data_IF_670629873897
#
_entry.id   IF_670629873897
#
_cell.length_a   1.000
_cell.length_b   1.000
_cell.length_c   1.000
_cell.angle_alpha   90.00
_cell.angle_beta   90.00
_cell.angle_gamma   90.00
#
_symmetry.space_group_name_H-M   'P 1'
#
loop_
_entity.id
_entity.type
_entity.pdbx_description
1 polymer ?
#
# COMPACT_ATOMS: atom_id res chain seq x y z
N UNK A 1 -13.32 10.42 41.11
CA UNK A 1 -12.62 10.86 39.93
C UNK A 1 -11.40 10.11 40.10
N UNK A 2 -11.55 8.94 39.24
CA UNK A 2 -10.85 7.75 38.72
C UNK A 2 -9.35 8.72 37.73
N UNK A 3 -8.48 8.69 38.20
CA UNK A 3 -6.96 9.28 37.43
C UNK A 3 -6.47 8.17 37.15
N UNK A 4 -7.38 7.94 35.32
CA UNK A 4 -6.68 6.73 34.67
C UNK A 4 -5.90 7.59 34.12
N UNK A 5 -4.52 6.74 34.33
CA UNK A 5 -3.31 7.18 33.70
C UNK A 5 -3.30 6.21 32.64
N UNK A 6 -3.51 7.52 31.13
CA UNK A 6 -3.20 7.18 29.99
C UNK A 6 -1.71 5.79 29.36
N UNK A 7 -2.07 4.72 28.87
CA UNK A 7 -0.76 3.86 28.51
C UNK A 7 0.52 4.55 28.07
N UNK A 8 1.27 3.88 28.33
CA UNK A 8 2.62 4.21 27.99
C UNK A 8 2.90 3.07 27.14
N UNK A 9 3.52 3.51 26.15
CA UNK A 9 4.59 3.20 25.28
C UNK A 9 5.62 1.84 25.57
N UNK A 10 5.40 0.53 25.85
CA UNK A 10 6.83 -0.10 26.26
C UNK A 10 7.62 0.15 25.49
N UNK A 11 8.35 0.68 24.38
CA UNK A 11 9.20 0.89 23.41
C UNK A 11 9.89 2.59 23.66
N UNK A 12 9.32 3.27 24.06
CA UNK A 12 9.50 4.75 23.68
C UNK A 12 9.02 6.08 25.15
N UNK A 13 7.98 5.29 25.97
CA UNK A 13 7.68 5.72 27.11
C UNK A 13 6.68 6.79 26.29
N UNK A 14 6.23 7.16 25.46
CA UNK A 14 5.53 8.12 25.42
C UNK A 14 3.61 7.38 25.61
N UNK A 15 3.22 8.26 26.53
CA UNK A 15 1.56 8.50 25.92
C UNK A 15 1.26 7.59 24.61
N UNK A 16 0.22 6.52 24.77
CA UNK A 16 -0.35 6.27 23.87
C UNK A 16 -2.03 6.93 24.30
N UNK A 17 -2.32 7.80 22.98
CA UNK A 17 -3.72 8.16 22.99
C UNK A 17 -4.58 7.10 22.93
N UNK A 18 -5.90 6.79 23.35
CA UNK A 18 -6.99 6.67 23.85
C UNK A 18 -7.43 5.57 22.40
N UNK A 19 -7.47 6.18 21.35
CA UNK A 19 -7.45 6.16 19.77
C UNK A 19 -6.46 5.12 19.00
N UNK A 20 -5.24 4.74 19.87
CA UNK A 20 -4.60 3.84 19.01
C UNK A 20 -5.11 2.66 19.41
N UNK A 21 -5.23 1.47 18.41
CA UNK A 21 -5.04 0.35 18.51
C UNK A 21 -3.94 -0.23 19.73
N UNK A 22 -4.65 -1.32 20.29
CA UNK A 22 -3.93 -1.48 21.59
C UNK A 22 -2.62 -2.06 21.63
N UNK A 23 -1.73 -0.90 21.82
CA UNK A 23 0.11 -1.25 22.10
C UNK A 23 0.79 0.06 20.65
N UNK A 24 -0.34 -0.16 19.85
CA UNK A 24 0.47 0.73 18.81
C UNK A 24 0.91 2.23 18.77
N UNK A 25 1.97 2.42 19.09
CA UNK A 25 2.68 3.80 19.36
C UNK A 25 3.26 4.49 17.70
N UNK A 26 1.93 5.75 17.41
CA UNK A 26 2.70 6.53 16.57
C UNK A 26 4.24 6.99 16.46
N UNK A 27 4.47 7.62 17.20
CA UNK A 27 6.21 7.83 17.62
C UNK A 27 7.25 6.42 17.11
N UNK A 28 6.83 5.59 17.74
CA UNK A 28 7.72 4.44 17.08
C UNK A 28 7.40 3.83 15.34
N UNK A 29 6.00 3.78 15.05
CA UNK A 29 5.37 3.96 13.86
C UNK A 29 6.38 5.26 12.87
N UNK A 30 6.25 6.35 13.16
CA UNK A 30 7.60 7.53 12.58
C UNK A 30 8.60 7.14 12.73
N UNK A 31 9.37 6.63 13.68
CA UNK A 31 10.31 6.27 13.30
C UNK A 31 11.07 5.14 12.75
N UNK A 32 10.76 4.78 12.17
CA UNK A 32 10.80 3.34 11.33
C UNK A 32 10.54 3.63 9.91
N UNK A 33 9.82 4.72 9.86
CA UNK A 33 9.84 5.29 8.02
C UNK A 33 11.32 6.20 8.15
N UNK A 34 12.01 6.86 9.10
CA UNK A 34 13.12 7.56 8.53
C UNK A 34 14.81 6.79 8.43
N UNK A 35 13.92 5.04 8.78
CA UNK A 35 15.45 3.95 9.04
C UNK A 35 15.42 3.43 7.21
N UNK A 36 15.94 4.25 6.30
CA UNK A 36 16.46 3.22 5.66
C UNK A 36 15.74 3.62 4.00
N UNK A 37 15.63 3.60 2.92
CA UNK A 37 15.27 3.08 1.64
C UNK A 37 15.32 1.60 1.48
N UNK A 38 14.33 0.94 1.26
CA UNK A 38 14.33 -1.02 1.18
C UNK A 38 14.72 -1.18 -0.25
N UNK A 39 15.89 -1.20 -0.33
CA UNK A 39 16.81 -2.41 -1.21
C UNK A 39 15.93 -3.66 -1.23
N UNK A 40 14.77 -4.04 -2.27
CA UNK A 40 14.07 -5.17 -2.20
C UNK A 40 15.31 -6.24 -2.55
N UNK A 41 15.62 -7.05 -1.64
CA UNK A 41 17.13 -8.38 -2.54
C UNK A 41 16.56 -8.81 -4.06
N UNK A 42 17.19 -8.51 -4.67
CA UNK A 42 17.01 -9.15 -6.46
C UNK A 42 16.57 -10.52 -6.19
N UNK A 43 15.18 -10.61 -7.13
CA UNK A 43 15.05 -11.90 -7.27
C UNK A 43 15.71 -12.49 -8.15
N UNK A 44 16.95 -13.69 -7.88
CA UNK A 44 17.38 -14.88 -8.33
C UNK A 44 16.10 -15.61 -9.39
N UNK A 45 16.53 -15.48 -11.16
CA UNK A 45 15.79 -15.73 -11.55
C UNK A 45 16.37 -17.24 -11.92
N UNK A 46 15.08 -18.32 -12.28
CA UNK A 46 16.18 -19.58 -12.15
C UNK A 46 16.73 -20.33 -12.96
N UNK A 47 17.54 -19.61 -13.60
CA UNK A 47 19.27 -19.71 -14.00
C UNK A 47 20.27 -19.16 -13.44
N UNK A 48 20.23 -18.56 -12.41
CA UNK A 48 21.04 -17.47 -11.87
C UNK A 48 21.44 -16.29 -12.46
N UNK A 49 21.00 -15.93 -13.51
CA UNK A 49 21.07 -14.77 -13.96
C UNK A 49 21.14 -13.14 -13.05
N UNK A 50 21.25 -12.29 -12.66
CA UNK A 50 21.06 -11.29 -11.97
C UNK A 50 20.65 -10.42 -13.15
N UNK A 51 19.10 -10.63 -12.77
CA UNK A 51 18.50 -9.48 -13.81
C UNK A 51 18.75 -7.88 -13.34
N UNK A 52 19.27 -7.11 -14.11
CA UNK A 52 19.63 -5.83 -13.18
C UNK A 52 18.31 -5.18 -14.35
N UNK A 53 17.64 -5.12 -13.20
CA UNK A 53 16.42 -4.37 -13.20
C UNK A 53 16.50 -2.83 -13.20
N UNK A 54 16.20 -2.31 -14.38
CA UNK A 54 16.20 -0.61 -14.62
C UNK A 54 15.86 -0.13 -12.94
N UNK A 55 16.58 1.28 -12.94
CA UNK A 55 15.61 1.96 -12.28
C UNK A 55 14.27 2.47 -12.53
N UNK A 56 13.30 2.84 -11.32
CA UNK A 56 12.12 3.09 -11.66
C UNK A 56 12.21 4.31 -12.26
N UNK A 57 11.50 4.46 -12.92
CA UNK A 57 11.29 6.13 -13.86
C UNK A 57 11.41 7.32 -12.79
N UNK A 58 11.84 8.44 -12.97
CA UNK A 58 11.54 9.88 -12.06
C UNK A 58 10.55 10.31 -11.85
N UNK A 59 10.22 11.02 -10.68
CA UNK A 59 9.27 11.90 -10.62
C UNK A 59 8.71 12.48 -12.16
N UNK A 60 10.29 12.89 -12.80
CA UNK A 60 10.02 14.75 -13.64
C UNK A 60 9.57 13.91 -15.02
N UNK A 61 9.78 12.56 -14.84
CA UNK A 61 9.72 11.70 -15.89
C UNK A 61 8.17 11.02 -16.49
N UNK A 62 7.70 10.74 -14.87
CA UNK A 62 6.39 10.16 -15.07
C UNK A 62 5.38 11.80 -15.16
N UNK A 63 5.92 12.50 -14.41
CA UNK A 63 4.99 13.63 -14.80
C UNK A 63 4.13 14.61 -16.42
N UNK A 64 5.78 13.88 -17.17
CA UNK A 64 5.16 14.45 -18.74
C UNK A 64 3.90 13.72 -18.76
N UNK A 65 3.67 12.39 -18.27
CA UNK A 65 2.31 11.86 -18.65
C UNK A 65 1.40 12.24 -17.63
N UNK A 66 1.37 12.31 -16.67
CA UNK A 66 0.16 12.76 -16.25
C UNK A 66 -0.14 14.33 -15.49
N UNK A 67 -0.32 15.06 -16.44
CA UNK A 67 -0.34 16.15 -16.13
C UNK A 67 -1.29 16.80 -15.09
N UNK A 68 -2.05 16.06 -15.22
CA UNK A 68 -3.40 16.09 -14.08
C UNK A 68 -3.10 16.08 -12.31
N UNK A 69 -1.39 15.55 -11.91
CA UNK A 69 -1.09 15.25 -10.86
C UNK A 69 0.38 15.75 -10.73
N UNK A 70 0.84 16.14 -9.72
CA UNK A 70 2.13 16.05 -9.33
C UNK A 70 2.72 15.14 -8.56
N UNK A 71 3.57 14.52 -9.31
CA UNK A 71 4.52 13.65 -8.55
C UNK A 71 5.09 14.08 -7.67
N UNK A 72 5.25 13.83 -6.77
CA UNK A 72 6.59 14.27 -5.54
C UNK A 72 7.76 13.32 -5.40
N UNK A 73 7.00 12.01 -5.03
CA UNK A 73 8.12 10.84 -4.81
C UNK A 73 8.14 9.85 -5.12
N UNK A 74 8.52 8.53 -4.97
CA UNK A 74 8.75 6.99 -5.50
C UNK A 74 8.30 6.15 -4.08
N UNK A 75 7.32 6.05 -4.07
CA UNK A 75 6.91 4.88 -2.73
C UNK A 75 7.62 3.70 -2.50
N UNK A 76 8.33 2.82 -4.04
CA UNK A 76 8.84 1.77 -3.92
C UNK A 76 8.11 0.86 -5.37
N UNK A 77 9.04 0.38 -5.80
CA UNK A 77 8.96 -0.54 -6.99
C UNK A 77 8.48 -1.98 -6.76
N UNK A 78 7.50 -3.12 -7.64
CA UNK A 78 7.42 -4.38 -7.65
C UNK A 78 7.42 -4.84 -8.45
N UNK A 79 7.07 -6.61 -8.50
CA UNK A 79 6.61 -6.87 -9.72
C UNK A 79 5.39 -6.45 -10.46
N UNK A 80 4.58 -6.09 -10.23
CA UNK A 80 3.34 -5.26 -10.27
C UNK A 80 3.08 -3.94 -10.89
N UNK A 81 4.30 -3.31 -10.82
CA UNK A 81 4.80 -1.86 -11.26
C UNK A 81 5.17 -0.51 -10.22
N UNK A 82 5.16 -0.03 -10.44
CA UNK A 82 6.02 1.59 -9.39
C UNK A 82 4.83 1.80 -8.98
N UNK A 83 4.74 2.61 -7.61
CA UNK A 83 3.85 3.31 -7.38
C UNK A 83 4.76 4.84 -6.62
N UNK A 84 3.71 5.73 -6.72
CA UNK A 84 4.02 7.27 -6.78
C UNK A 84 3.53 8.12 -5.56
N UNK A 85 3.71 8.82 -4.67
CA UNK A 85 3.14 9.61 -3.97
C UNK A 85 2.69 10.86 -4.97
N UNK A 86 2.19 11.05 -5.12
CA UNK A 86 1.12 12.44 -6.13
C UNK A 86 0.17 13.47 -5.29
N UNK A 87 0.39 14.66 -5.57
CA UNK A 87 -0.65 15.71 -5.35
C UNK A 87 -1.57 15.64 -6.34
N UNK A 88 -2.90 15.51 -5.69
CA UNK A 88 -3.81 15.99 -6.66
C UNK A 88 -4.60 17.01 -6.83
N UNK A 89 -3.77 18.23 -7.60
CA UNK A 89 -4.18 19.87 -6.87
C UNK A 89 -5.64 20.44 -7.49
N UNK A 90 -6.72 19.61 -8.13
CA UNK A 90 -7.39 20.22 -7.96
C UNK A 90 -8.62 19.62 -7.03
N UNK A 91 -8.34 18.78 -6.19
CA UNK A 91 -9.17 18.24 -5.08
C UNK A 91 -8.10 18.60 -3.78
N UNK A 92 -6.93 19.22 -3.69
CA UNK A 92 -6.35 19.09 -3.02
C UNK A 92 -5.63 18.17 -2.22
N UNK A 93 -5.53 16.81 -2.42
CA UNK A 93 -5.05 15.51 -1.86
C UNK A 93 -3.93 15.30 -2.00
N UNK A 94 -3.18 14.45 -1.31
CA UNK A 94 -2.67 13.10 -1.51
C UNK A 94 -2.81 11.54 -1.99
N UNK A 95 -2.48 11.12 -3.04
CA UNK A 95 -2.58 10.12 -3.58
C UNK A 95 -1.00 9.15 -3.96
N UNK A 96 -1.92 7.60 -3.79
CA UNK A 96 -1.01 6.60 -4.01
C UNK A 96 -1.34 7.05 -5.97
N UNK A 97 -0.30 6.47 -6.35
CA UNK A 97 -0.48 6.76 -8.15
C UNK A 97 0.57 5.31 -8.26
N UNK A 98 -0.42 3.98 -8.64
CA UNK A 98 0.40 2.83 -8.92
C UNK A 98 0.55 3.12 -10.44
N UNK A 99 1.41 2.96 -11.40
CA UNK A 99 1.29 2.63 -12.61
C UNK A 99 1.84 1.02 -12.89
N UNK A 100 1.25 0.60 -13.82
CA UNK A 100 1.04 -1.23 -13.71
C UNK A 100 2.55 -1.24 -14.80
N UNK A 101 3.19 -2.45 -14.52
CA UNK A 101 4.52 -2.73 -14.80
C UNK A 101 4.29 -3.41 -17.19
N UNK A 102 4.91 -2.54 -17.87
CA UNK A 102 4.23 -2.42 -19.03
C UNK A 102 4.37 -3.98 -19.28
N UNK A 103 5.56 -5.17 -19.07
CA UNK A 103 5.36 -6.28 -19.35
C UNK A 103 4.23 -7.30 -19.27
N UNK A 104 3.06 -6.61 -18.18
CA UNK A 104 2.25 -6.99 -18.01
C UNK A 104 0.75 -6.33 -18.65
N UNK A 105 0.84 -5.35 -19.28
CA UNK A 105 0.15 -5.03 -20.43
C UNK A 105 0.37 -5.53 -21.53
N UNK A 106 1.18 -6.09 -21.38
CA UNK A 106 1.74 -6.99 -23.59
C UNK A 106 0.45 -7.79 -23.64
N UNK A 107 0.00 -8.42 -22.60
CA UNK A 107 -1.31 -9.71 -23.27
C UNK A 107 -2.29 -9.11 -23.80
N UNK A 108 -2.77 -10.16 -24.46
CA UNK A 108 -4.03 -9.27 -25.32
C UNK A 108 -5.29 -9.55 -24.00
N UNK A 109 -6.04 -8.77 -25.00
CA UNK A 109 -7.29 -8.92 -23.52
C UNK A 109 -6.85 -7.79 -21.99
N UNK A 110 -5.56 -7.38 -21.64
CA UNK A 110 -5.66 -7.15 -20.60
C UNK A 110 -6.13 -5.12 -20.49
N UNK A 111 -6.30 -4.98 -21.20
CA UNK A 111 -7.67 -3.86 -21.26
C UNK A 111 -8.96 -4.15 -20.67
N UNK A 112 -9.13 -5.18 -21.41
CA UNK A 112 -10.73 -5.39 -20.83
C UNK A 112 -10.76 -6.16 -19.66
N UNK A 113 -10.36 -6.72 -19.45
CA UNK A 113 -9.40 -7.47 -18.00
C UNK A 113 -8.81 -6.12 -16.94
N UNK A 114 -8.53 -5.59 -17.08
CA UNK A 114 -8.31 -4.30 -16.48
C UNK A 114 -9.45 -3.23 -15.69
N UNK A 115 -10.12 -3.04 -17.06
CA UNK A 115 -11.88 -1.89 -16.40
C UNK A 115 -12.43 -3.14 -15.87
N UNK A 116 -12.35 -4.31 -16.23
CA UNK A 116 -13.13 -5.08 -14.80
C UNK A 116 -12.85 -5.21 -13.68
N UNK A 117 -12.21 -4.96 -13.67
CA UNK A 117 -11.22 -5.60 -12.25
C UNK A 117 -10.94 -4.25 -11.35
N UNK A 118 -10.82 -3.22 -12.46
CA UNK A 118 -10.39 -1.77 -11.80
C UNK A 118 -11.93 -1.23 -11.10
N UNK A 119 -13.07 -1.46 -11.70
CA UNK A 119 -14.31 -1.27 -11.49
C UNK A 119 -14.40 -1.75 -10.39
N UNK A 120 -14.12 -3.06 -9.85
CA UNK A 120 -14.95 -3.71 -9.03
C UNK A 120 -14.33 -3.59 -8.10
N UNK A 121 -12.83 -3.17 -7.55
CA UNK A 121 -11.72 -2.47 -7.40
C UNK A 121 -12.30 -1.30 -6.47
N UNK A 122 -12.72 -0.28 -7.57
CA UNK A 122 -13.51 1.09 -6.68
C UNK A 122 -14.34 1.01 -6.11
N UNK A 123 -15.37 -0.25 -6.05
CA UNK A 123 -16.69 -0.61 -5.51
C UNK A 123 -16.70 -0.76 -3.99
N UNK A 124 -15.10 -1.08 -3.56
CA UNK A 124 -14.80 -1.74 -2.10
C UNK A 124 -14.37 -0.21 -1.42
N UNK A 125 -15.49 0.38 -0.67
CA UNK A 125 -15.13 0.94 0.32
C UNK A 125 -15.51 0.30 1.80
N UNK A 126 -13.98 0.56 2.22
CA UNK A 126 -14.44 -0.30 3.48
C UNK A 126 -13.07 0.61 4.67
N UNK A 127 -13.07 0.45 5.78
CA UNK A 127 -12.37 1.66 6.85
C UNK A 127 -10.84 0.72 6.88
N UNK A 128 -11.00 -0.64 6.41
CA UNK A 128 -9.19 -1.23 6.37
C UNK A 128 -9.12 -1.90 5.14
N UNK A 129 -9.41 -0.96 3.94
CA UNK A 129 -9.04 -1.41 2.76
C UNK A 129 -8.74 0.16 2.09
N UNK A 130 -7.87 -0.03 1.57
CA UNK A 130 -6.76 1.05 0.79
C UNK A 130 -7.88 1.37 -0.53
N UNK A 131 -8.77 2.80 -0.84
CA UNK A 131 -9.76 3.08 -1.55
C UNK A 131 -9.20 3.16 -2.80
N UNK A 132 -9.81 2.75 -3.99
CA UNK A 132 -9.64 2.96 -5.30
C UNK A 132 -10.47 4.43 -5.56
N UNK A 133 -9.31 5.24 -6.35
CA UNK A 133 -10.76 6.36 -6.80
C UNK A 133 -10.89 6.60 -7.94
N UNK A 134 -9.84 6.58 -8.74
CA UNK A 134 -9.50 6.34 -10.19
C UNK A 134 -8.75 5.44 -10.73
N UNK A 135 -8.99 5.05 -11.82
CA UNK A 135 -8.01 4.19 -12.75
C UNK A 135 -8.30 4.64 -14.75
N UNK A 136 -7.37 4.31 -15.15
CA UNK A 136 -7.16 4.52 -16.83
C UNK A 136 -5.56 3.85 -17.16
N UNK A 137 -5.98 4.46 -18.82
CA UNK A 137 -4.56 4.37 -19.39
C UNK A 137 -4.20 5.98 -19.99
N UNK A 138 -2.87 6.15 -19.95
CA UNK A 138 -2.19 7.22 -20.45
C UNK A 138 -1.12 6.99 -21.50
N UNK A 139 -0.69 7.15 -22.47
CA UNK A 139 0.22 7.14 -23.07
C UNK A 139 1.17 5.85 -23.01
N UNK A 140 0.13 4.50 -23.06
CA UNK A 140 0.07 3.29 -23.05
C UNK A 140 0.51 2.69 -21.42
N UNK A 141 0.13 3.26 -20.46
CA UNK A 141 0.38 3.64 -18.93
C UNK A 141 -0.82 3.11 -18.24
N UNK A 142 -1.06 1.88 -18.25
CA UNK A 142 -2.16 1.77 -17.23
C UNK A 142 -1.87 1.85 -15.68
N UNK A 143 -2.83 2.91 -15.17
CA UNK A 143 -2.79 3.31 -13.20
C UNK A 143 -3.89 3.21 -13.28
N UNK A 144 -3.11 3.24 -12.08
CA UNK A 144 -4.66 3.29 -10.34
C UNK A 144 -4.38 4.23 -9.63
N UNK A 145 -5.39 5.26 -9.19
CA UNK A 145 -4.74 6.06 -8.47
C UNK A 145 -6.05 5.79 -7.56
N UNK A 146 -4.92 5.76 -5.95
CA UNK A 146 -5.77 5.51 -4.90
C UNK A 146 -5.63 5.82 -3.58
N UNK A 147 -6.20 6.05 -2.31
CA UNK A 147 -5.75 6.03 -1.11
C UNK A 147 -3.87 6.03 -0.98
N UNK A 148 -3.49 7.35 -0.32
CA UNK A 148 -2.43 7.34 0.30
C UNK A 148 -2.29 7.00 1.49
N UNK A 149 -1.52 5.81 2.38
CA UNK A 149 -1.68 5.68 3.88
C UNK A 149 -0.01 6.26 4.00
N UNK A 150 -0.29 6.90 4.83
CA UNK A 150 0.75 7.77 5.91
C UNK A 150 1.27 6.88 7.01
N UNK A 151 1.88 6.15 6.32
CA UNK A 151 2.27 5.22 7.64
C UNK A 151 3.79 3.77 7.29
N UNK A 152 3.47 3.04 7.34
CA UNK A 152 4.78 1.73 7.18
C UNK A 152 3.83 0.51 6.86
N UNK A 153 3.92 0.09 6.21
CA UNK A 153 4.06 -1.49 6.01
C UNK A 153 4.03 -2.50 6.92
N UNK A 154 3.64 -3.56 7.27
CA UNK A 154 3.92 -4.70 8.19
C UNK A 154 4.84 -5.38 8.20
N UNK A 155 5.66 -5.36 7.15
CA UNK A 155 6.48 -5.88 6.53
C UNK A 155 7.87 -4.90 6.95
N UNK A 156 7.81 -3.66 6.42
CA UNK A 156 8.78 -2.86 7.63
C UNK A 156 8.28 -2.59 8.93
N UNK A 157 7.86 -2.40 9.58
CA UNK A 157 7.39 -3.23 10.84
C UNK A 157 8.00 -4.30 11.86
N UNK A 158 7.74 -5.54 10.86
CA UNK A 158 8.33 -6.71 11.59
C UNK A 158 9.86 -6.88 11.52
N UNK A 159 10.49 -5.80 10.51
CA UNK A 159 11.77 -5.85 10.46
C UNK A 159 12.57 -5.12 11.26
N UNK A 160 11.93 -3.84 11.77
CA UNK A 160 12.47 -3.35 12.96
C UNK A 160 12.37 -3.55 14.56
N UNK A 161 11.13 -4.03 14.56
CA UNK A 161 10.68 -5.09 15.74
C UNK A 161 10.09 -6.46 15.96
N UNK A 162 9.91 -6.80 17.05
CA UNK A 162 9.06 -7.85 17.39
C UNK A 162 7.34 -7.30 17.38
N UNK A 163 6.68 -8.19 17.06
CA UNK A 163 5.07 -7.41 17.40
C UNK A 163 4.72 -8.30 18.68
N UNK A 164 4.43 -7.46 19.61
CA UNK A 164 3.47 -7.99 20.47
C UNK A 164 2.24 -8.76 20.83
N UNK A 165 1.46 -9.77 21.07
CA UNK A 165 0.90 -10.69 20.87
C UNK A 165 -0.59 -9.79 20.80
N UNK A 166 -0.37 -8.50 21.83
CA UNK A 166 -1.66 -7.92 21.93
C UNK A 166 -1.76 -7.12 20.67
N UNK A 167 -0.78 -6.74 20.20
CA UNK A 167 -0.74 -5.53 18.95
C UNK A 167 -1.03 -6.61 17.69
N UNK A 168 -0.90 -8.23 17.70
CA UNK A 168 -1.43 -8.91 16.74
C UNK A 168 -2.43 -8.87 16.59
N UNK A 169 -2.98 -9.52 17.59
CA UNK A 169 -4.54 -9.48 18.12
C UNK A 169 -5.51 -8.43 17.77
N UNK A 170 -4.66 -7.06 17.69
CA UNK A 170 -5.63 -6.14 17.31
C UNK A 170 -5.49 -5.67 15.79
N UNK A 171 -4.44 -6.38 15.13
CA UNK A 171 -4.31 -6.29 13.59
C UNK A 171 -5.20 -7.40 12.83
N UNK A 172 -4.69 -8.56 13.30
CA UNK A 172 -5.81 -9.73 13.04
C UNK A 172 -7.25 -9.75 12.52
N UNK A 173 -7.62 -9.35 13.36
CA UNK A 173 -9.28 -9.34 13.18
C UNK A 173 -9.47 -7.89 11.80
N UNK A 174 -8.75 -7.14 12.32
CA UNK A 174 -9.21 -5.91 11.19
C UNK A 174 -8.68 -6.81 9.57
N UNK A 175 -7.86 -7.26 9.66
CA UNK A 175 -7.39 -7.55 8.17
C UNK A 175 -8.64 -9.05 7.65
N UNK A 176 -9.02 -9.62 8.57
CA UNK A 176 -10.48 -11.49 8.52
C UNK A 176 -11.49 -10.18 8.21
N UNK A 177 -11.63 -8.80 8.84
CA UNK A 177 -12.63 -7.80 8.47
C UNK A 177 -13.32 -7.36 7.39
N UNK A 178 -11.99 -6.87 6.75
CA UNK A 178 -11.27 -6.49 5.71
C UNK A 178 -11.65 -7.26 4.30
N UNK A 179 -11.04 -8.64 4.64
CA UNK A 179 -11.41 -9.52 3.70
C UNK A 179 -12.64 -9.95 3.37
N UNK A 180 -13.35 -10.48 4.92
CA UNK A 180 -14.98 -10.90 4.42
C UNK A 180 -15.42 -9.78 3.75
N UNK A 181 -15.22 -8.52 3.91
CA UNK A 181 -16.22 -7.40 3.51
C UNK A 181 -15.92 -7.25 1.43
N UNK A 182 -14.47 -7.97 0.86
CA UNK A 182 -14.33 -7.68 -0.07
C UNK A 182 -15.01 -9.01 -0.86
N UNK A 183 -14.94 -10.29 0.15
CA UNK A 183 -15.48 -11.67 -0.37
C UNK A 183 -17.05 -11.38 -0.85
N UNK A 184 -17.68 -10.66 0.22
CA UNK A 184 -19.13 -10.72 -0.10
C UNK A 184 -19.13 -10.05 -1.23
N UNK A 185 -18.54 -9.04 -1.82
CA UNK A 185 -18.88 -8.23 -2.92
C UNK A 185 -17.67 -8.67 -4.26
N UNK A 186 -17.92 -10.09 -3.78
CA UNK A 186 -17.45 -11.38 -5.18
C UNK A 186 -15.62 -10.96 -5.38
N UNK A 187 -14.90 -10.31 -4.52
CA UNK A 187 -13.60 -9.93 -4.51
C UNK A 187 -12.53 -10.75 -3.63
N UNK A 188 -11.48 -10.87 -4.40
CA UNK A 188 -10.19 -12.13 -3.52
C UNK A 188 -8.75 -11.57 -3.69
N UNK A 189 -8.63 -10.78 -2.91
CA UNK A 189 -7.19 -10.74 -2.72
C UNK A 189 -6.04 -11.23 -3.36
N UNK A 190 -6.00 -12.42 -3.13
CA UNK A 190 -4.45 -13.44 -3.54
C UNK A 190 -3.97 -12.92 -3.79
N UNK A 191 -3.22 -12.26 -2.63
CA UNK A 191 -1.62 -11.84 -2.58
C UNK A 191 -1.48 -11.24 -0.83
N UNK A 192 -2.14 -11.48 -0.13
CA UNK A 192 -2.08 -11.12 1.25
C UNK A 192 -0.68 -11.87 2.21
N UNK A 193 -0.19 -10.06 2.31
CA UNK A 193 1.39 -10.55 2.43
C UNK A 193 1.48 -9.28 3.60
N UNK A 194 2.92 -9.43 4.15
CA UNK A 194 3.00 -8.31 5.17
C UNK A 194 3.68 -7.14 4.58
N UNK A 195 3.55 -6.82 3.38
CA UNK A 195 4.00 -5.35 2.17
C UNK A 195 2.75 -5.10 1.89
N UNK A 196 1.84 -5.76 1.96
CA UNK A 196 0.05 -5.39 1.47
C UNK A 196 -1.05 -4.52 2.69
N UNK A 197 -0.44 -5.08 4.04
CA UNK A 197 -0.74 -4.46 5.12
C UNK A 197 -0.18 -3.40 5.70
N UNK A 198 -0.78 -2.05 5.82
CA UNK A 198 -0.27 -1.12 5.67
C UNK A 198 -0.91 -0.55 7.23
N UNK A 199 -0.24 0.40 8.24
CA UNK A 199 -0.46 0.95 9.39
C UNK A 199 -0.03 2.66 8.82
N UNK A 200 -1.46 3.37 9.35
CA UNK A 200 -1.12 4.38 8.94
C UNK A 200 -0.39 5.29 10.87
N UNK A 201 -0.44 6.77 10.68
CA UNK A 201 0.65 6.81 11.80
C UNK A 201 -0.70 6.96 13.46
N UNK A 202 -1.98 6.58 12.66
CA UNK A 202 -2.60 6.48 14.00
C UNK A 202 -2.87 5.25 14.25
N UNK A 203 -2.37 4.40 13.37
CA UNK A 203 -1.94 2.46 14.09
C UNK A 203 -3.14 2.35 12.95
N UNK A 204 -3.70 2.66 12.41
CA UNK A 204 -5.04 1.86 11.76
C UNK A 204 -4.63 1.15 10.36
N UNK A 205 -4.78 -0.09 10.54
CA UNK A 205 -4.63 -1.10 9.13
C UNK A 205 -5.45 -0.72 8.30
N UNK A 206 -4.64 -0.52 6.98
CA UNK A 206 -5.41 -0.60 5.61
C UNK A 206 -4.61 -1.90 5.20
N UNK A 207 -6.00 -2.89 3.98
CA UNK A 207 -5.20 -3.69 3.40
C UNK A 207 -4.73 -2.54 1.72
N UNK A 208 -4.25 -2.81 1.08
CA UNK A 208 -3.29 -2.53 0.07
C UNK A 208 -3.80 -3.54 -1.10
N UNK A 209 -3.92 -3.39 -2.27
CA UNK A 209 -3.42 -4.25 -3.68
C UNK A 209 -4.21 -5.24 -3.77
N UNK A 210 -5.55 -4.93 -3.29
CA UNK A 210 -6.73 -5.78 -3.66
C UNK A 210 -6.67 -6.54 -4.84
N UNK A 211 -6.82 -7.99 -5.26
CA UNK A 211 -7.05 -8.02 -6.92
C UNK A 211 -5.96 -7.94 -7.99
N UNK A 212 -5.05 -7.23 -7.87
CA UNK A 212 -4.22 -6.59 -8.65
C UNK A 212 -3.34 -7.50 -9.53
N UNK A 213 -3.18 -8.82 -8.47
CA UNK A 213 -2.69 -10.12 -8.89
C UNK A 213 -3.45 -10.64 -10.20
N UNK A 214 -4.70 -10.27 -10.30
CA UNK A 214 -5.20 -10.86 -11.47
C UNK A 214 -5.44 -10.18 -12.63
N UNK A 215 -5.08 -8.67 -12.82
CA UNK A 215 -4.55 -7.99 -13.42
C UNK A 215 -3.32 -8.38 -13.93
N UNK A 216 -2.48 -8.59 -13.23
CA UNK A 216 -0.80 -9.04 -14.24
C UNK A 216 -0.82 -10.79 -13.84
N UNK A 217 -1.02 -11.41 -13.56
CA UNK A 217 -1.05 -12.42 -13.61
C UNK A 217 -2.19 -13.79 -13.69
N UNK A 218 -3.13 -13.74 -14.57
CA UNK A 218 -4.17 -14.93 -14.58
C UNK A 218 -3.55 -15.78 -15.82
#
# INVERSE_FOLDING_TARGET
>A
MSNESLPVCPQCGNALKASAPAGLCPNCLMAVNLAAPTEIPGEIGPHGTKVVKQPPPTPAEIAKHFPQFEILECLGRGGMGVVYKARQPKLNRIVALKILAPEKVAEPKFAERFEREAQALARLNHPNIVTVYDFGETGGLYYLTMEFVDGVSLRQLLQTRKIAPEEALAIVPKICEALQFAHDQGVVHRDIKPENVLLDKQGRVKIADFGIAKLVGG
#
